data_IF_487798379505
#
_entry.id   IF_487798379505
#
_cell.length_a   1.000
_cell.length_b   1.000
_cell.length_c   1.000
_cell.angle_alpha   90.00
_cell.angle_beta   90.00
_cell.angle_gamma   90.00
#
_symmetry.space_group_name_H-M   'P 1'
#
loop_
_entity.id
_entity.type
_entity.pdbx_description
1 polymer ?
#
# COMPACT_ATOMS: atom_id res chain seq x y z
N UNK A 1 -54.95 -42.05 -0.88
CA UNK A 1 -55.68 -43.09 -0.98
C UNK A 1 -55.38 -44.71 -0.42
N UNK A 2 -56.35 -45.38 0.27
CA UNK A 2 -55.38 -46.56 0.48
C UNK A 2 -54.50 -46.90 0.91
N UNK A 3 -54.33 -47.40 2.51
CA UNK A 3 -54.56 -47.82 3.27
C UNK A 3 -53.79 -49.34 3.13
N UNK A 4 -53.17 -50.19 3.58
CA UNK A 4 -53.11 -51.38 3.98
C UNK A 4 -51.61 -51.87 5.04
N UNK A 5 -52.64 -52.02 6.50
CA UNK A 5 -51.72 -52.56 7.35
C UNK A 5 -51.08 -54.11 7.15
N UNK A 6 -50.20 -54.54 7.94
CA UNK A 6 -50.11 -56.00 8.56
C UNK A 6 -48.60 -55.81 9.64
N UNK A 7 -49.05 -56.27 10.84
CA UNK A 7 -49.06 -56.36 12.15
C UNK A 7 -46.80 -58.12 11.99
N UNK A 8 -46.47 -57.62 12.06
CA UNK A 8 -45.58 -58.31 13.19
C UNK A 8 -44.82 -58.18 14.27
N UNK A 9 -45.20 -58.81 15.26
CA UNK A 9 -44.20 -58.35 16.44
C UNK A 9 -43.17 -59.12 16.65
N UNK A 10 -41.80 -58.19 16.73
CA UNK A 10 -40.25 -59.45 17.12
C UNK A 10 -39.60 -58.37 17.91
N UNK A 11 -39.09 -58.61 18.89
CA UNK A 11 -37.59 -57.98 19.88
C UNK A 11 -36.94 -57.35 18.75
N UNK A 12 -36.21 -55.47 19.16
CA UNK A 12 -35.04 -55.86 18.34
C UNK A 12 -34.62 -54.65 19.14
N UNK A 13 -33.32 -54.75 20.16
CA UNK A 13 -32.39 -53.88 20.99
C UNK A 13 -32.44 -52.66 20.11
N UNK A 14 -32.78 -51.34 20.25
CA UNK A 14 -32.28 -50.06 19.37
C UNK A 14 -30.70 -50.05 20.20
N UNK A 15 -30.08 -50.02 18.79
CA UNK A 15 -28.76 -49.55 19.21
C UNK A 15 -28.63 -48.05 18.31
N UNK A 16 -28.97 -46.86 19.36
CA UNK A 16 -28.48 -45.55 19.08
C UNK A 16 -27.17 -45.50 18.84
N UNK A 17 -27.05 -45.81 17.17
CA UNK A 17 -25.56 -44.62 17.08
C UNK A 17 -25.63 -43.43 17.17
N UNK A 18 -24.83 -43.05 18.00
CA UNK A 18 -24.59 -41.60 17.92
C UNK A 18 -23.24 -41.26 16.75
N UNK A 19 -23.63 -40.91 15.91
CA UNK A 19 -22.77 -40.53 14.55
C UNK A 19 -22.34 -38.93 15.23
N UNK A 20 -21.32 -38.77 16.19
CA UNK A 20 -20.33 -37.44 16.41
C UNK A 20 -19.97 -37.03 14.52
N UNK A 21 -20.68 -36.02 14.39
CA UNK A 21 -20.73 -34.98 13.57
C UNK A 21 -19.66 -34.15 13.80
N UNK A 22 -18.11 -34.29 13.62
CA UNK A 22 -16.94 -33.78 13.82
C UNK A 22 -17.34 -32.68 12.52
N UNK A 23 -17.90 -31.86 12.74
CA UNK A 23 -17.69 -30.65 11.79
C UNK A 23 -16.68 -29.90 11.66
N UNK A 24 -15.91 -30.20 10.57
CA UNK A 24 -14.23 -29.54 10.40
C UNK A 24 -15.32 -28.20 9.98
N UNK A 25 -14.33 -27.21 10.60
CA UNK A 25 -14.69 -25.53 10.32
C UNK A 25 -14.07 -25.31 9.21
N UNK A 26 -15.38 -24.70 8.81
CA UNK A 26 -15.67 -24.21 7.18
C UNK A 26 -13.88 -23.41 6.94
N UNK A 27 -13.65 -23.31 5.45
CA UNK A 27 -12.17 -22.59 4.93
C UNK A 27 -12.74 -21.06 5.28
N UNK A 28 -13.73 -20.34 5.62
CA UNK A 28 -13.83 -19.55 6.08
C UNK A 28 -13.84 -19.11 7.29
N UNK A 29 -14.30 -20.32 8.31
CA UNK A 29 -14.08 -20.04 9.72
C UNK A 29 -12.59 -20.34 10.12
N UNK A 30 -11.85 -20.96 9.19
CA UNK A 30 -10.40 -21.21 9.38
C UNK A 30 -9.71 -19.68 9.03
N UNK A 31 -10.28 -19.28 8.59
CA UNK A 31 -9.50 -18.14 7.55
C UNK A 31 -9.61 -16.71 8.58
N UNK A 32 -11.02 -16.77 9.24
CA UNK A 32 -11.22 -15.77 9.89
C UNK A 32 -10.47 -15.99 11.46
N UNK A 33 -10.66 -17.38 12.26
CA UNK A 33 -9.76 -17.64 13.36
C UNK A 33 -7.69 -17.42 12.62
N UNK A 34 -7.10 -17.43 11.38
CA UNK A 34 -6.03 -16.92 10.89
C UNK A 34 -5.76 -15.01 11.37
N UNK A 35 -7.06 -14.67 10.64
CA UNK A 35 -6.80 -13.12 10.63
C UNK A 35 -7.13 -12.50 12.43
N UNK A 36 -7.37 -13.05 13.28
CA UNK A 36 -8.37 -12.44 14.78
C UNK A 36 -7.11 -11.97 15.34
N UNK A 37 -5.96 -12.49 15.52
CA UNK A 37 -4.36 -11.90 15.96
C UNK A 37 -4.47 -10.02 15.49
N UNK A 38 -4.33 -10.21 13.85
CA UNK A 38 -4.24 -8.97 13.64
C UNK A 38 -5.68 -8.03 14.00
N UNK A 39 -6.62 -8.41 14.07
CA UNK A 39 -8.08 -7.32 14.39
C UNK A 39 -8.33 -7.45 15.74
N UNK A 40 -8.08 -8.35 16.43
CA UNK A 40 -7.89 -7.59 17.57
C UNK A 40 -7.15 -7.26 18.33
N UNK A 41 -5.74 -7.09 17.60
CA UNK A 41 -4.82 -6.13 18.38
C UNK A 41 -4.42 -4.76 17.97
N UNK A 42 -4.84 -3.69 18.96
CA UNK A 42 -4.99 -2.63 19.06
C UNK A 42 -3.41 -2.16 18.87
N UNK A 43 -3.44 -1.26 17.55
CA UNK A 43 -2.17 -0.43 16.72
C UNK A 43 -1.82 0.63 17.51
N UNK A 44 -0.65 0.43 18.13
CA UNK A 44 0.20 1.62 19.00
C UNK A 44 1.00 2.37 17.96
N UNK A 45 0.61 3.24 17.16
CA UNK A 45 1.90 4.03 16.85
C UNK A 45 2.39 5.44 17.85
N UNK A 46 3.73 5.13 17.84
CA UNK A 46 4.54 6.00 18.53
C UNK A 46 5.34 6.57 17.62
N UNK A 47 5.16 8.51 17.76
CA UNK A 47 6.08 9.00 16.92
C UNK A 47 7.82 9.31 17.53
N UNK A 48 8.72 8.99 16.57
CA UNK A 48 9.99 8.88 16.99
C UNK A 48 10.47 10.01 17.12
N UNK A 49 10.10 10.94 16.76
CA UNK A 49 11.04 11.95 15.99
C UNK A 49 10.04 13.50 16.48
N UNK A 50 10.84 14.81 16.79
CA UNK A 50 9.93 16.06 17.47
C UNK A 50 9.95 16.96 16.25
N UNK A 51 10.04 16.22 14.85
CA UNK A 51 10.17 17.22 13.71
C UNK A 51 9.65 16.17 12.40
N UNK A 52 9.70 16.83 11.29
CA UNK A 52 9.58 16.08 9.83
C UNK A 52 11.37 15.76 10.10
N UNK A 53 11.50 14.60 9.19
CA UNK A 53 12.52 13.70 8.94
C UNK A 53 13.25 14.52 7.67
N UNK A 54 12.15 14.62 7.20
CA UNK A 54 13.22 15.57 5.28
C UNK A 54 11.72 16.65 5.52
N UNK A 55 12.71 17.91 5.41
CA UNK A 55 11.74 18.70 4.64
C UNK A 55 11.79 19.60 3.49
N UNK A 56 10.84 20.14 2.67
CA UNK A 56 10.92 20.98 1.42
C UNK A 56 12.35 21.28 1.04
N UNK A 57 13.32 21.25 0.12
CA UNK A 57 14.16 21.23 -0.59
C UNK A 57 14.38 22.99 -0.52
N UNK A 58 15.91 23.68 -0.89
CA UNK A 58 15.96 25.23 -0.78
C UNK A 58 15.21 25.55 -1.91
N UNK A 59 15.32 27.00 -1.42
CA UNK A 59 14.15 27.47 -3.19
C UNK A 59 15.11 27.70 -4.20
N UNK A 60 14.67 27.15 -5.33
CA UNK A 60 14.60 26.67 -6.44
C UNK A 60 15.37 25.38 -6.42
N UNK A 61 15.62 24.12 -5.36
CA UNK A 61 15.20 23.04 -5.85
C UNK A 61 14.04 22.32 -6.37
N UNK A 62 14.81 21.36 -6.88
CA UNK A 62 13.37 20.59 -7.60
C UNK A 62 12.39 19.90 -7.04
N UNK A 63 12.23 20.48 -5.70
CA UNK A 63 11.70 19.88 -4.14
C UNK A 63 10.87 20.97 -3.10
N UNK A 64 11.21 21.90 -3.57
CA UNK A 64 11.27 23.13 -2.93
C UNK A 64 9.34 23.67 -2.87
N UNK A 65 8.54 23.01 -3.27
CA UNK A 65 7.12 23.32 -2.90
C UNK A 65 6.72 21.82 -2.64
N UNK A 66 6.80 21.33 -3.16
CA UNK A 66 6.07 19.90 -2.48
C UNK A 66 6.61 18.58 -2.71
N UNK A 67 6.60 18.10 -1.22
CA UNK A 67 6.79 16.56 -1.01
C UNK A 67 5.88 15.61 -1.11
N UNK A 68 6.00 13.96 -1.55
CA UNK A 68 5.74 13.30 -0.94
C UNK A 68 5.97 11.79 -1.11
N UNK A 69 4.74 10.64 -1.05
CA UNK A 69 5.40 9.31 -1.69
C UNK A 69 6.66 8.77 -1.04
N UNK A 70 7.17 8.62 0.00
CA UNK A 70 8.24 8.04 0.47
C UNK A 70 8.24 6.40 0.11
N UNK A 71 9.42 5.98 -0.27
CA UNK A 71 9.31 4.94 -0.55
C UNK A 71 11.05 4.58 0.39
N UNK A 72 10.77 3.55 1.58
CA UNK A 72 11.76 2.97 2.25
C UNK A 72 12.31 1.71 2.37
N UNK A 73 13.91 1.71 1.66
CA UNK A 73 14.32 0.15 2.21
C UNK A 73 15.04 0.50 2.88
N UNK A 74 15.91 -0.98 3.43
CA UNK A 74 16.74 -1.29 4.07
C UNK A 74 17.87 -1.81 3.09
N UNK A 75 19.24 -1.20 3.07
CA UNK A 75 20.30 -2.27 2.65
C UNK A 75 21.93 -1.89 3.02
N UNK A 76 22.68 -2.26 3.18
CA UNK A 76 23.74 -2.19 3.86
C UNK A 76 24.12 -1.39 5.03
N UNK A 77 23.22 -2.10 5.71
CA UNK A 77 22.71 -1.03 7.31
C UNK A 77 22.81 0.41 6.89
N UNK A 78 21.59 0.91 5.86
CA UNK A 78 21.52 1.93 5.29
C UNK A 78 20.09 2.06 5.14
N UNK A 79 19.14 3.38 5.28
CA UNK A 79 18.08 3.49 5.31
C UNK A 79 18.12 4.10 3.80
N UNK A 80 17.32 3.57 2.81
CA UNK A 80 17.35 4.48 1.53
C UNK A 80 15.80 5.00 1.21
N UNK A 81 15.43 6.26 1.51
CA UNK A 81 14.56 6.41 0.95
C UNK A 81 14.44 7.80 -0.23
N UNK A 82 13.47 6.89 -1.06
CA UNK A 82 12.97 7.60 -2.50
C UNK A 82 11.63 8.45 -1.89
N UNK A 83 11.51 9.66 -2.70
CA UNK A 83 10.67 10.33 -2.22
C UNK A 83 10.15 11.44 -3.83
N UNK A 84 8.81 11.76 -4.12
CA UNK A 84 8.68 12.36 -4.93
C UNK A 84 8.85 14.16 -4.92
N UNK A 85 9.51 14.97 -5.28
CA UNK A 85 9.71 16.27 -5.31
C UNK A 85 9.05 16.95 -6.11
N UNK A 86 8.44 18.34 -6.32
CA UNK A 86 8.13 18.95 -7.56
C UNK A 86 8.26 20.65 -6.92
N UNK A 87 8.44 21.66 -7.87
CA UNK A 87 8.30 22.94 -7.58
C UNK A 87 7.25 23.43 -8.60
N UNK A 88 7.05 24.38 -8.91
CA UNK A 88 5.99 25.25 -9.07
C UNK A 88 4.60 25.35 -8.66
N UNK A 89 3.38 25.58 -8.98
CA UNK A 89 2.08 25.67 -9.02
C UNK A 89 1.44 24.61 -8.91
N UNK A 90 0.83 24.29 -8.10
CA UNK A 90 -0.59 23.00 -8.54
C UNK A 90 -0.69 22.53 -9.69
N UNK A 91 -0.86 23.34 -10.58
CA UNK A 91 -1.37 22.91 -12.26
C UNK A 91 -0.03 22.43 -13.18
N UNK A 92 1.02 23.33 -12.77
CA UNK A 92 1.85 23.11 -13.66
C UNK A 92 3.10 22.37 -13.11
N UNK A 93 2.56 21.59 -11.73
CA UNK A 93 4.06 20.91 -11.09
C UNK A 93 4.37 19.59 -11.99
N UNK A 94 5.41 19.72 -12.26
CA UNK A 94 6.29 17.76 -12.70
C UNK A 94 7.01 17.72 -11.62
N UNK A 95 6.26 15.99 -11.15
CA UNK A 95 7.24 15.58 -10.10
C UNK A 95 8.45 15.05 -10.37
N UNK A 96 9.19 14.71 -9.68
CA UNK A 96 11.00 13.78 -9.83
C UNK A 96 11.46 13.37 -8.97
N UNK A 97 11.75 12.07 -8.94
CA UNK A 97 12.20 11.48 -7.58
C UNK A 97 13.34 11.85 -6.93
N UNK A 98 13.07 11.98 -5.82
CA UNK A 98 14.14 12.19 -5.18
C UNK A 98 15.24 10.87 -4.36
N UNK A 99 16.02 11.07 -3.68
CA UNK A 99 16.93 10.17 -2.86
C UNK A 99 17.28 11.01 -1.36
N UNK A 100 17.06 10.40 -0.60
CA UNK A 100 17.74 10.32 1.06
C UNK A 100 18.17 9.25 1.90
N UNK A 101 19.33 9.23 2.63
CA UNK A 101 19.72 7.92 3.07
C UNK A 101 19.95 8.50 4.80
N UNK A 102 19.64 7.20 5.31
CA UNK A 102 20.14 7.54 7.14
C UNK A 102 20.46 5.74 7.44
N UNK A 103 21.38 6.19 8.44
CA UNK A 103 21.74 5.07 9.86
C UNK A 103 21.17 4.81 10.57
N UNK A 104 20.34 5.64 10.79
CA UNK A 104 18.96 5.44 12.25
C UNK A 104 17.34 5.19 12.02
N UNK A 105 17.28 5.87 10.72
CA UNK A 105 16.06 5.91 9.73
C UNK A 105 15.04 7.19 9.99
N UNK A 106 15.69 8.00 11.14
CA UNK A 106 15.11 9.08 11.65
C UNK A 106 15.71 10.64 11.22
N UNK A 107 17.56 10.46 11.14
CA UNK A 107 17.94 11.53 10.51
C UNK A 107 18.76 11.68 9.39
N UNK A 108 17.98 12.06 8.06
CA UNK A 108 18.63 11.65 6.81
C UNK A 108 18.97 12.51 6.25
N UNK A 109 20.25 12.35 5.21
CA UNK A 109 20.71 13.41 4.32
C UNK A 109 20.21 13.28 3.17
N UNK A 110 19.96 14.49 2.41
CA UNK A 110 20.16 14.50 0.97
C UNK A 110 20.95 13.52 0.27
N UNK A 111 20.89 13.01 -0.96
CA UNK A 111 22.07 12.28 -1.87
C UNK A 111 22.36 13.60 -2.41
N UNK A 112 21.35 14.38 -3.36
CA UNK A 112 22.01 15.72 -4.09
C UNK A 112 20.55 16.94 -3.75
N UNK A 113 20.66 17.57 -4.60
CA UNK A 113 19.65 19.30 -4.71
C UNK A 113 18.95 18.27 -6.07
N UNK A 114 19.68 17.59 -6.87
CA UNK A 114 19.16 17.19 -7.99
C UNK A 114 18.06 16.00 -8.05
N UNK A 115 16.95 15.88 -8.59
CA UNK A 115 16.87 14.52 -8.59
C UNK A 115 17.42 13.35 -9.17
N UNK A 116 17.03 12.14 -8.61
CA UNK A 116 17.82 10.84 -9.25
C UNK A 116 17.30 10.40 -10.05
N UNK A 117 15.89 10.74 -10.27
CA UNK A 117 15.39 10.12 -11.51
C UNK A 117 13.99 11.45 -12.10
N UNK A 118 13.80 11.85 -13.43
CA UNK A 118 12.95 11.74 -14.07
C UNK A 118 12.51 11.18 -15.09
N UNK A 119 10.92 11.81 -15.52
CA UNK A 119 10.30 10.84 -16.64
C UNK A 119 11.34 11.46 -17.80
N UNK A 120 11.80 12.82 -18.02
CA UNK A 120 12.56 12.72 -19.17
C UNK A 120 12.25 13.76 -20.70
N UNK A 121 10.79 13.82 -20.53
CA UNK A 121 10.44 14.52 -21.21
C UNK A 121 9.45 16.32 -20.90
N UNK A 122 9.74 16.16 -19.87
CA UNK A 122 9.58 17.81 -19.44
C UNK A 122 8.24 18.20 -18.85
N UNK A 123 7.16 17.23 -18.84
CA UNK A 123 5.99 17.11 -19.01
C UNK A 123 5.39 16.31 -18.05
N UNK A 124 5.72 14.82 -18.34
CA UNK A 124 5.12 13.84 -17.40
C UNK A 124 5.53 13.87 -15.93
N UNK A 125 5.17 13.51 -14.85
CA UNK A 125 6.00 13.32 -13.44
C UNK A 125 5.88 11.71 -12.84
N UNK A 126 7.19 11.62 -12.44
CA UNK A 126 7.50 10.23 -11.68
C UNK A 126 6.85 10.32 -10.48
N UNK A 127 5.49 9.87 -10.24
CA UNK A 127 4.79 9.40 -9.13
C UNK A 127 4.62 8.30 -8.19
N UNK A 128 4.36 8.55 -6.96
CA UNK A 128 4.12 6.93 -6.04
C UNK A 128 5.11 6.12 -6.71
N UNK A 129 6.45 6.17 -6.81
CA UNK A 129 7.20 4.78 -6.77
C UNK A 129 7.10 3.61 -5.83
N UNK A 130 7.00 2.39 -6.64
CA UNK A 130 7.57 1.39 -5.35
C UNK A 130 8.24 0.29 -6.19
N UNK A 131 9.51 -0.48 -5.41
CA UNK A 131 10.12 -1.25 -5.50
C UNK A 131 9.84 -2.84 -5.00
N UNK A 132 10.23 -3.84 -5.61
CA UNK A 132 10.48 -5.05 -4.91
C UNK A 132 11.38 -5.16 -3.75
N UNK A 133 10.91 -5.22 -2.49
CA UNK A 133 11.09 -5.45 -1.71
C UNK A 133 10.33 -6.34 -0.29
N UNK A 134 11.32 -6.56 0.15
CA UNK A 134 10.66 -7.93 1.38
C UNK A 134 10.12 -7.11 2.86
N UNK A 135 9.35 -7.96 3.30
CA UNK A 135 8.89 -7.22 4.59
C UNK A 135 9.45 -6.19 5.28
N UNK A 136 11.01 -6.43 5.47
CA UNK A 136 11.87 -6.16 6.33
C UNK A 136 12.70 -4.82 5.34
N UNK A 137 11.34 -4.76 4.47
CA UNK A 137 12.80 -3.61 4.00
C UNK A 137 14.22 -4.13 2.67
N UNK A 138 14.54 -4.99 3.26
CA UNK A 138 15.60 -5.45 2.18
C UNK A 138 14.89 -5.49 0.49
N UNK A 139 15.99 -4.92 -0.20
CA UNK A 139 15.63 -4.55 -1.62
C UNK A 139 15.82 -6.26 -2.33
N UNK A 140 14.78 -6.40 -3.36
CA UNK A 140 15.03 -7.87 -4.42
C UNK A 140 15.50 -6.96 -5.63
N UNK A 141 16.45 -7.64 -6.37
CA UNK A 141 16.73 -7.65 -7.21
C UNK A 141 16.77 -9.04 -8.56
N UNK A 142 16.33 -8.38 -9.37
CA UNK A 142 16.53 -9.36 -10.78
C UNK A 142 17.30 -9.09 -11.57
N UNK A 143 17.86 -9.82 -11.66
CA UNK A 143 19.35 -9.98 -12.99
C UNK A 143 20.45 -8.90 -12.34
N UNK A 144 20.52 -8.52 -10.93
CA UNK A 144 21.37 -7.88 -10.59
C UNK A 144 20.64 -6.77 -10.76
N UNK A 145 19.21 -5.58 -10.86
CA UNK A 145 19.01 -5.01 -11.21
C UNK A 145 17.87 -4.06 -10.35
N UNK A 146 17.38 -3.10 -9.57
CA UNK A 146 16.52 -2.70 -8.98
C UNK A 146 15.16 -2.42 -9.59
N UNK A 147 13.82 -3.29 -10.16
CA UNK A 147 13.01 -2.86 -10.55
C UNK A 147 11.98 -1.64 -9.81
N UNK A 148 11.94 -0.82 -10.47
CA UNK A 148 10.82 0.33 -10.15
C UNK A 148 9.96 0.14 -10.71
N UNK A 149 8.70 -0.10 -10.80
CA UNK A 149 7.27 1.11 -10.80
C UNK A 149 6.59 2.26 -10.37
N UNK A 150 5.89 3.11 -11.29
CA UNK A 150 5.77 4.28 -10.34
C UNK A 150 4.40 4.70 -11.41
N UNK A 151 3.45 5.68 -11.34
CA UNK A 151 2.71 6.34 -11.47
C UNK A 151 2.95 7.56 -12.45
N UNK A 152 2.76 7.64 -13.38
CA UNK A 152 2.82 9.15 -14.85
C UNK A 152 1.51 9.79 -14.26
N UNK A 153 1.35 10.98 -14.83
CA UNK A 153 0.43 11.93 -15.08
C UNK A 153 0.72 12.93 -15.78
N UNK A 154 0.16 13.96 -16.63
CA UNK A 154 0.61 15.52 -17.25
C UNK A 154 -0.14 16.16 -16.64
N UNK A 155 0.19 17.29 -15.34
CA UNK A 155 -1.03 17.83 -15.04
C UNK A 155 -1.39 18.91 -15.53
N UNK A 156 -0.35 19.56 -16.20
CA UNK A 156 -0.66 20.98 -16.60
C UNK A 156 -1.38 20.97 -18.11
N UNK A 157 -1.18 19.85 -18.91
CA UNK A 157 -2.31 19.49 -20.09
C UNK A 157 -2.40 18.26 -20.65
N UNK A 158 -3.00 17.40 -19.35
CA UNK A 158 -3.31 15.97 -19.51
C UNK A 158 -5.26 16.15 -19.11
N UNK A 159 -5.57 14.66 -19.71
CA UNK A 159 -6.64 14.57 -19.14
C UNK A 159 -7.34 13.88 -17.99
N UNK A 160 -6.11 14.34 -17.08
CA UNK A 160 -5.92 13.57 -15.37
C UNK A 160 -5.95 12.12 -15.56
N UNK A 161 -5.20 11.30 -17.41
CA UNK A 161 -4.96 9.96 -17.01
C UNK A 161 -3.82 9.63 -16.25
N UNK A 162 -3.73 8.83 -15.18
CA UNK A 162 -3.06 8.04 -14.67
C UNK A 162 -2.30 7.09 -15.52
N UNK A 163 -1.19 6.77 -16.23
CA UNK A 163 -0.35 5.45 -16.61
C UNK A 163 0.33 4.72 -15.30
N UNK A 164 0.66 3.65 -15.22
CA UNK A 164 2.04 2.84 -15.13
C UNK A 164 2.67 2.60 -15.58
N UNK A 165 3.85 2.80 -15.15
CA UNK A 165 5.43 3.23 -15.84
C UNK A 165 6.25 1.98 -14.92
N UNK A 166 7.40 1.40 -15.86
CA UNK A 166 9.01 0.87 -14.94
C UNK A 166 9.71 1.13 -15.36
N UNK A 167 11.15 1.30 -15.03
CA UNK A 167 12.11 1.14 -15.14
C UNK A 167 13.24 0.61 -14.12
N UNK A 168 14.76 0.79 -14.36
CA UNK A 168 15.14 -0.28 -13.38
C UNK A 168 16.82 0.57 -13.57
N UNK A 169 17.23 -0.22 -11.83
CA UNK A 169 18.54 0.57 -11.79
C UNK A 169 19.04 -0.46 -11.31
N UNK A 170 20.96 -0.40 -11.34
CA UNK A 170 22.03 -1.00 -10.97
C UNK A 170 21.61 -0.90 -9.24
N UNK A 171 21.78 0.53 -9.04
CA UNK A 171 21.89 1.14 -7.73
C UNK A 171 21.33 1.97 -6.96
N UNK A 172 19.98 2.28 -7.96
CA UNK A 172 19.27 2.79 -7.42
C UNK A 172 19.00 4.67 -7.56
N UNK A 173 20.15 5.02 -8.27
CA UNK A 173 20.71 6.19 -8.19
C UNK A 173 20.23 6.47 -9.91
N UNK A 174 21.26 5.63 -10.74
CA UNK A 174 20.72 5.70 -12.10
C UNK A 174 19.74 4.70 -12.73
N UNK A 175 18.92 5.18 -12.62
CA UNK A 175 17.49 4.65 -13.91
C UNK A 175 17.97 4.74 -15.07
N UNK A 176 17.03 4.04 -16.06
CA UNK A 176 17.19 3.46 -17.36
C UNK A 176 15.73 4.34 -17.93
N UNK A 177 15.54 4.87 -19.08
CA UNK A 177 14.48 5.68 -19.28
C UNK A 177 13.06 4.82 -18.72
N UNK A 178 11.72 5.39 -18.78
CA UNK A 178 10.41 4.74 -18.41
C UNK A 178 10.39 3.99 -19.31
N UNK A 179 9.35 2.72 -19.59
CA UNK A 179 8.80 1.89 -20.42
C UNK A 179 7.26 2.88 -20.83
N UNK A 180 7.34 2.03 -22.15
CA UNK A 180 6.02 2.44 -22.47
C UNK A 180 4.58 2.39 -21.46
N UNK A 181 3.49 3.02 -21.78
CA UNK A 181 2.52 2.89 -20.31
C UNK A 181 2.15 1.29 -20.44
N UNK A 182 2.16 0.57 -19.20
CA UNK A 182 1.61 -0.39 -19.04
C UNK A 182 0.37 -1.09 -18.31
N UNK A 183 -0.50 0.18 -17.92
CA UNK A 183 -1.93 -0.12 -17.32
C UNK A 183 -2.24 1.79 -17.05
N UNK A 184 -3.74 1.79 -17.40
CA UNK A 184 -3.91 3.03 -17.07
C UNK A 184 -5.06 2.87 -15.89
N UNK A 185 -5.11 4.13 -15.16
CA UNK A 185 -6.17 4.47 -13.84
C UNK A 185 -5.22 4.13 -12.34
N UNK A 186 -4.00 3.44 -13.01
CA UNK A 186 -3.09 3.64 -12.01
C UNK A 186 -2.07 4.67 -11.30
N UNK A 187 -2.66 4.63 -10.00
CA UNK A 187 -2.13 5.64 -8.66
C UNK A 187 -1.52 4.73 -7.70
N UNK A 188 -0.38 5.00 -7.10
CA UNK A 188 0.02 4.84 -5.63
C UNK A 188 0.04 3.21 -5.81
N UNK A 189 0.96 2.02 -6.62
CA UNK A 189 0.74 0.87 -6.82
C UNK A 189 1.25 0.46 -5.94
N UNK A 190 1.43 -0.54 -4.79
CA UNK A 190 2.37 -1.32 -3.90
C UNK A 190 2.46 -2.65 -5.10
N UNK A 191 3.49 -3.31 -5.45
CA UNK A 191 3.82 -4.86 -5.70
C UNK A 191 4.72 -5.19 -5.56
N UNK A 192 4.45 -6.68 -5.08
CA UNK A 192 5.16 -7.77 -4.75
C UNK A 192 5.20 -8.45 -5.47
N UNK A 193 6.25 -9.58 -5.13
CA UNK A 193 6.70 -10.81 -5.91
C UNK A 193 5.86 -11.97 -4.39
N UNK A 194 4.87 -12.86 -5.17
CA UNK A 194 4.31 -13.79 -4.73
C UNK A 194 4.10 -15.09 -5.66
N UNK A 195 4.71 -15.87 -5.12
CA UNK A 195 4.73 -17.21 -5.81
C UNK A 195 6.05 -17.16 -6.93
N UNK A 196 5.26 -17.59 -8.11
CA UNK A 196 6.25 -17.35 -9.44
C UNK A 196 5.77 -15.88 -10.09
N UNK A 197 4.95 -14.92 -9.88
CA UNK A 197 4.84 -13.65 -10.57
C UNK A 197 4.84 -12.76 -9.39
N UNK A 198 3.75 -11.58 -10.05
CA UNK A 198 3.68 -10.33 -9.16
C UNK A 198 2.14 -10.01 -8.72
N UNK A 199 2.00 -9.75 -7.93
CA UNK A 199 0.61 -8.80 -7.39
C UNK A 199 0.92 -7.63 -6.87
N UNK A 200 0.17 -6.66 -7.80
CA UNK A 200 -0.07 -5.40 -7.35
C UNK A 200 -1.43 -4.59 -6.83
N UNK A 201 -1.22 -4.15 -5.68
CA UNK A 201 -2.82 -3.61 -5.26
C UNK A 201 -2.49 -1.83 -5.35
N UNK A 202 -3.54 -1.13 -6.21
CA UNK A 202 -2.86 -0.21 -6.34
C UNK A 202 -4.62 0.82 -6.21
N UNK A 203 -4.70 2.25 -5.93
CA UNK A 203 -5.69 3.13 -6.20
C UNK A 203 -5.96 3.35 -7.63
N UNK A 204 -7.08 2.70 -7.68
CA UNK A 204 -7.87 3.17 -9.10
C UNK A 204 -8.57 4.79 -9.31
N UNK A 205 -7.85 5.39 -9.76
CA UNK A 205 -8.09 6.52 -9.81
C UNK A 205 -9.19 7.07 -11.49
N UNK A 206 -9.62 5.71 -12.31
CA UNK A 206 -10.37 6.14 -13.34
C UNK A 206 -12.03 6.91 -13.09
N UNK A 207 -12.59 7.34 -11.59
CA UNK A 207 -13.66 7.16 -11.41
C UNK A 207 -13.49 8.01 -10.51
N UNK A 208 -14.22 9.25 -9.84
CA UNK A 208 -14.04 10.05 -8.84
C UNK A 208 -14.34 9.38 -7.64
N UNK A 209 -15.12 8.17 -7.37
CA UNK A 209 -14.40 7.47 -6.25
C UNK A 209 -13.49 6.33 -6.38
N UNK A 210 -12.58 6.92 -6.09
CA UNK A 210 -11.24 6.18 -5.56
C UNK A 210 -11.54 4.71 -4.99
N UNK A 211 -11.11 4.04 -5.21
CA UNK A 211 -10.90 2.55 -4.53
C UNK A 211 -9.58 1.87 -4.53
N UNK A 212 -9.56 0.56 -3.84
CA UNK A 212 -7.92 -0.10 -4.38
C UNK A 212 -8.67 -1.46 -5.19
N UNK A 213 -7.91 -1.61 -5.99
CA UNK A 213 -7.95 -3.02 -7.24
C UNK A 213 -6.60 -3.32 -6.88
N UNK A 214 -6.88 -4.54 -7.21
CA UNK A 214 -5.60 -5.92 -7.56
C UNK A 214 -5.28 -5.85 -8.86
N UNK A 215 -4.07 -6.39 -9.33
CA UNK A 215 -3.60 -6.91 -10.45
C UNK A 215 -2.44 -8.03 -10.48
N UNK A 216 -2.59 -8.79 -10.91
CA UNK A 216 -1.65 -9.37 -11.22
C UNK A 216 -0.79 -9.79 -12.47
N UNK A 217 0.34 -10.46 -12.53
CA UNK A 217 1.22 -10.44 -13.55
C UNK A 217 2.01 -12.07 -13.54
N UNK A 218 2.78 -12.28 -14.45
CA UNK A 218 3.76 -13.12 -14.81
C UNK A 218 5.04 -12.63 -15.33
N UNK A 219 5.39 -11.56 -15.58
CA UNK A 219 6.16 -10.67 -16.02
C UNK A 219 6.72 -9.60 -15.32
N UNK A 220 5.63 -9.17 -14.86
CA UNK A 220 5.51 -7.64 -14.25
C UNK A 220 5.33 -6.38 -15.27
N UNK A 221 5.06 -6.88 -16.35
CA UNK A 221 5.21 -5.87 -17.41
C UNK A 221 3.73 -6.06 -18.05
N UNK A 222 3.05 -7.10 -18.71
CA UNK A 222 1.39 -7.45 -18.44
C UNK A 222 0.55 -7.70 -17.27
N UNK A 223 -0.11 -6.79 -16.70
CA UNK A 223 -0.79 -6.78 -16.31
C UNK A 223 -2.69 -7.53 -16.43
N UNK A 224 -3.18 -8.07 -15.13
CA UNK A 224 -4.75 -8.63 -15.44
C UNK A 224 -5.00 -7.83 -14.28
N UNK A 225 -5.83 -6.78 -14.51
CA UNK A 225 -6.62 -6.63 -13.34
C UNK A 225 -7.82 -7.30 -12.82
N UNK A 226 -7.97 -7.26 -11.23
CA UNK A 226 -8.98 -8.09 -11.47
C UNK A 226 -10.54 -7.52 -11.28
N UNK A 227 -11.74 -8.15 -11.71
CA UNK A 227 -12.99 -7.49 -12.35
C UNK A 227 -13.85 -6.17 -10.54
N UNK A 228 -13.59 -6.97 -10.21
CA UNK A 228 -13.86 -6.00 -8.54
C UNK A 228 -12.84 -5.18 -7.89
N UNK A 229 -13.28 -4.40 -7.38
CA UNK A 229 -12.26 -3.64 -6.34
C UNK A 229 -12.29 -4.32 -5.47
N UNK A 230 -10.82 -4.62 -4.33
CA UNK A 230 -10.52 -5.46 -3.25
C UNK A 230 -10.82 -4.57 -2.16
N UNK A 231 -11.01 -3.41 -2.22
CA UNK A 231 -11.13 -2.49 -1.17
C UNK A 231 -12.18 -1.28 -1.47
N UNK A 232 -13.17 -1.05 -0.94
CA UNK A 232 -14.23 -0.01 -1.07
C UNK A 232 -14.25 1.15 0.17
N UNK A 233 -15.09 1.83 -0.04
CA UNK A 233 -15.23 2.72 1.20
C UNK A 233 -16.35 2.52 2.02
N UNK A 234 -16.55 1.85 2.82
CA UNK A 234 -17.46 0.70 3.64
C UNK A 234 -17.30 1.20 5.30
N UNK A 235 -16.37 2.10 5.76
CA UNK A 235 -16.42 2.27 7.53
C UNK A 235 -16.92 3.83 7.67
N UNK A 236 -17.66 4.33 8.36
CA UNK A 236 -17.59 5.79 8.34
C UNK A 236 -16.77 6.64 8.51
N UNK A 237 -15.75 5.99 9.07
CA UNK A 237 -14.31 7.09 9.47
C UNK A 237 -14.17 7.49 8.12
N UNK A 238 -14.15 6.56 6.67
CA UNK A 238 -13.75 6.72 5.02
C UNK A 238 -14.94 7.60 4.71
N UNK A 239 -14.38 8.83 4.34
CA UNK A 239 -15.45 9.77 3.46
C UNK A 239 -15.90 9.87 2.30
N UNK A 240 -14.44 9.29 0.99
CA UNK A 240 -15.05 9.45 -0.13
C UNK A 240 -13.88 8.45 -1.07
N UNK A 241 -13.01 8.40 -0.46
CA UNK A 241 -11.79 7.17 -1.15
C UNK A 241 -10.98 6.78 -0.15
N UNK A 242 -10.49 5.86 -1.00
CA UNK A 242 -9.34 5.17 -0.80
C UNK A 242 -8.30 5.40 -1.41
N UNK A 243 -6.83 5.26 -0.55
CA UNK A 243 -5.58 5.53 -1.32
C UNK A 243 -4.39 5.11 -1.00
N UNK A 244 -3.12 4.96 -1.57
CA UNK A 244 -1.98 4.85 -1.24
C UNK A 244 -1.87 3.73 -0.36
N UNK A 245 -2.61 2.65 -0.78
CA UNK A 245 -2.20 1.04 -0.55
C UNK A 245 -0.57 0.72 -0.39
N UNK A 246 -0.30 0.37 1.17
CA UNK A 246 1.30 0.23 1.32
C UNK A 246 0.96 -1.33 1.95
N UNK A 247 1.26 -2.64 1.20
CA UNK A 247 0.76 -3.95 1.00
C UNK A 247 2.43 -4.76 2.00
N UNK A 248 2.29 -5.33 2.71
CA UNK A 248 2.69 -6.52 3.44
C UNK A 248 2.76 -8.07 3.33
N UNK A 249 3.78 -9.03 3.33
CA UNK A 249 3.17 -10.26 3.17
C UNK A 249 4.18 -10.15 4.67
N UNK A 250 3.23 -10.78 5.36
CA UNK A 250 3.84 -11.76 6.90
C UNK A 250 3.30 -12.87 7.45
N UNK A 251 4.27 -13.99 7.24
CA UNK A 251 3.29 -14.83 7.97
C UNK A 251 2.45 -15.55 7.11
N UNK A 252 2.24 -15.42 5.72
CA UNK A 252 1.26 -15.67 5.33
C UNK A 252 0.21 -15.07 4.74
N UNK A 253 -0.20 -14.20 5.49
CA UNK A 253 -0.86 -13.19 6.07
C UNK A 253 -0.75 -11.49 5.08
N UNK A 254 -1.31 -11.49 4.11
CA UNK A 254 -1.41 -9.89 3.54
C UNK A 254 -2.07 -8.71 4.45
N UNK A 255 -1.10 -7.73 4.69
CA UNK A 255 -0.97 -6.67 5.64
C UNK A 255 -1.40 -5.43 4.82
N UNK A 256 -2.48 -4.59 4.66
CA UNK A 256 -2.25 -3.61 3.61
C UNK A 256 -2.47 -2.26 5.11
N UNK A 257 -2.01 -1.36 4.73
CA UNK A 257 -1.75 0.08 5.26
C UNK A 257 -2.64 0.65 4.34
N UNK A 258 -3.47 1.55 4.10
CA UNK A 258 -4.04 2.58 3.38
C UNK A 258 -4.53 3.93 3.87
N UNK A 259 -4.71 4.79 3.04
CA UNK A 259 -5.31 6.20 3.21
C UNK A 259 -6.50 6.50 2.91
N UNK A 260 -7.30 7.70 4.25
CA UNK A 260 -8.73 8.08 3.51
C UNK A 260 -8.91 9.36 3.96
N UNK A 261 -9.76 10.15 3.51
CA UNK A 261 -10.17 11.44 4.64
C UNK A 261 -10.93 10.81 5.18
N UNK A 262 -10.70 11.83 6.50
CA UNK A 262 -11.22 11.37 7.92
C UNK A 262 -12.32 12.66 8.29
N UNK A 263 -12.02 13.73 7.77
CA UNK A 263 -12.88 14.79 7.75
C UNK A 263 -12.98 15.45 6.43
N UNK A 264 -14.07 15.53 6.57
CA UNK A 264 -15.05 16.50 5.20
C UNK A 264 -14.95 18.06 4.85
N UNK A 265 -14.56 18.52 6.22
CA UNK A 265 -14.64 19.67 6.49
C UNK A 265 -12.71 20.02 6.36
N UNK A 266 -11.97 19.63 6.21
CA UNK A 266 -10.68 20.30 6.59
C UNK A 266 -9.63 19.48 5.46
N UNK A 267 -9.85 18.68 4.41
CA UNK A 267 -8.75 17.74 3.93
C UNK A 267 -8.14 16.94 4.84
N UNK A 268 -8.71 16.47 5.94
CA UNK A 268 -8.16 15.61 7.24
C UNK A 268 -7.79 13.90 6.54
N UNK A 269 -6.94 13.49 6.60
CA UNK A 269 -6.11 12.25 6.05
C UNK A 269 -6.23 11.48 7.30
N UNK A 270 -5.83 10.02 7.24
CA UNK A 270 -5.69 8.91 8.43
C UNK A 270 -5.30 7.65 8.28
N UNK A 271 -5.08 6.88 8.03
CA UNK A 271 -4.35 5.63 7.60
C UNK A 271 -5.36 4.42 8.72
N UNK A 272 -6.11 3.58 7.88
CA UNK A 272 -6.40 2.26 7.95
C UNK A 272 -5.68 0.74 7.98
N UNK A 273 -6.12 0.32 8.51
CA UNK A 273 -5.19 -1.50 8.02
C UNK A 273 -6.38 -2.09 7.60
N UNK A 274 -6.02 -3.06 6.76
CA UNK A 274 -6.96 -4.34 6.57
C UNK A 274 -5.81 -5.26 6.73
N UNK A 275 -6.49 -6.72 6.67
CA UNK A 275 -5.47 -7.93 6.53
C UNK A 275 -6.88 -8.97 5.88
N UNK A 276 -5.97 -9.84 4.94
CA UNK A 276 -6.14 -10.76 4.09
C UNK A 276 -5.23 -12.05 4.35
N UNK A 277 -6.07 -13.62 3.46
CA UNK A 277 -5.10 -14.41 3.77
C UNK A 277 -4.92 -15.10 2.19
N UNK A 278 -5.42 -14.03 0.86
CA UNK A 278 -5.56 -14.65 0.08
C UNK A 278 -5.32 -13.07 -0.58
N UNK A 279 -5.42 -11.71 -0.38
CA UNK A 279 -4.58 -10.68 -1.20
C UNK A 279 -5.87 -9.65 -2.21
N UNK A 280 -7.19 -10.85 -2.35
CA UNK A 280 -8.24 -9.99 -3.06
C UNK A 280 -9.51 -9.99 -1.93
N UNK A 281 -9.21 -10.55 -0.79
CA UNK A 281 -10.66 -10.35 0.08
C UNK A 281 -9.91 -9.83 1.26
N UNK A 282 -10.29 -8.96 2.10
CA UNK A 282 -10.14 -7.84 2.78
C UNK A 282 -10.75 -7.66 4.45
N UNK A 283 -10.07 -7.91 5.19
CA UNK A 283 -11.01 -7.90 6.53
C UNK A 283 -10.38 -6.00 7.13
N UNK A 284 -11.06 -5.32 7.45
CA UNK A 284 -10.73 -3.69 7.88
C UNK A 284 -10.73 -3.99 9.04
N UNK A 285 -9.73 -3.22 10.03
CA UNK A 285 -9.67 -3.61 11.30
C UNK A 285 -10.75 -2.39 12.35
N UNK A 286 -11.48 -3.42 13.03
CA UNK A 286 -12.37 -2.45 13.92
C UNK A 286 -12.66 -1.12 14.56
N UNK A 287 -11.17 -0.30 14.75
CA UNK A 287 -10.69 0.29 15.04
C UNK A 287 -10.20 1.10 14.56
N UNK A 288 -9.78 1.37 12.91
CA UNK A 288 -9.78 2.14 11.87
C UNK A 288 -10.29 3.88 12.18
N UNK A 289 -9.76 4.90 11.97
CA UNK A 289 -7.98 4.37 11.33
C UNK A 289 -7.19 4.19 12.59
N UNK A 290 -5.93 3.38 12.26
CA UNK A 290 -4.83 3.10 13.02
C UNK A 290 -3.86 3.60 13.53
N UNK A 291 -3.93 5.50 12.06
CA UNK A 291 -2.94 6.04 12.38
C UNK A 291 -3.47 7.43 12.23
N UNK A 292 -3.62 8.16 13.18
CA UNK A 292 -4.51 10.09 12.71
C UNK A 292 -3.35 10.87 12.36
N UNK A 293 -3.53 12.21 12.64
CA UNK A 293 -2.84 13.38 12.32
C UNK A 293 -3.00 13.72 14.24
N UNK A 294 -1.51 13.90 14.56
CA UNK A 294 -1.54 14.67 16.28
C UNK A 294 -2.04 16.35 16.32
N UNK A 295 -3.00 16.81 16.63
CA UNK A 295 -3.35 18.77 16.19
C UNK A 295 -2.48 18.72 16.89
N UNK A 296 -1.89 18.74 17.69
CA UNK A 296 -0.73 19.08 19.46
C UNK A 296 0.26 19.38 18.16
N UNK A 297 0.63 18.64 17.07
CA UNK A 297 2.15 19.27 16.19
C UNK A 297 1.87 19.49 14.96
N UNK A 298 2.24 20.86 15.37
CA UNK A 298 1.67 21.46 13.79
C UNK A 298 2.24 21.33 12.68
N UNK A 299 3.15 20.81 12.86
CA UNK A 299 3.48 20.53 11.30
C UNK A 299 2.67 18.57 10.64
N UNK A 300 2.25 18.36 11.49
CA UNK A 300 1.42 16.88 11.54
C UNK A 300 -0.67 17.11 11.91
N UNK A 301 -0.94 18.39 11.18
CA UNK A 301 -2.17 18.91 11.94
C UNK A 301 -3.20 18.20 11.49
N UNK A 302 -2.92 18.14 10.27
CA UNK A 302 -3.89 17.79 9.49
C UNK A 302 -4.33 16.70 8.05
N UNK A 303 -2.72 16.16 7.76
CA UNK A 303 -2.38 15.41 7.02
C UNK A 303 -1.30 14.05 7.43
N UNK A 304 -1.69 12.84 7.57
CA UNK A 304 -1.41 11.58 7.43
C UNK A 304 -1.19 11.00 6.41
N UNK A 305 -0.30 10.70 5.36
CA UNK A 305 -1.75 10.10 3.81
C UNK A 305 0.08 9.32 3.45
N UNK A 306 0.58 9.32 1.85
CA UNK A 306 1.34 8.77 1.17
C UNK A 306 2.24 7.84 2.54
N UNK A 307 2.47 6.95 2.27
CA UNK A 307 3.37 5.96 3.55
C UNK A 307 4.00 5.18 2.89
N UNK A 308 5.49 4.40 3.74
CA UNK A 308 5.88 3.19 3.38
C UNK A 308 5.94 2.80 5.02
N UNK A 309 5.95 1.34 4.84
CA UNK A 309 5.79 0.02 5.80
C UNK A 309 6.96 -1.01 5.89
N UNK A 310 7.82 -0.64 6.82
CA UNK A 310 8.70 -2.09 7.36
C UNK A 310 8.78 -2.94 8.49
N UNK A 311 8.28 -3.92 8.47
CA UNK A 311 8.26 -5.01 9.48
C UNK A 311 9.80 -5.06 10.15
N UNK A 312 10.14 -4.67 11.39
CA UNK A 312 11.41 -5.06 11.90
C UNK A 312 11.71 -6.04 12.51
N UNK A 313 12.92 -6.54 12.79
CA UNK A 313 13.07 -8.00 13.17
C UNK A 313 12.82 -8.69 14.71
N UNK A 314 12.48 -7.55 15.64
CA UNK A 314 11.86 -7.42 16.94
C UNK A 314 10.03 -7.81 16.78
N UNK A 315 9.59 -7.76 15.32
CA UNK A 315 8.42 -8.18 15.07
C UNK A 315 7.43 -6.68 14.70
N UNK A 316 7.82 -5.78 15.79
CA UNK A 316 7.61 -4.44 15.29
C UNK A 316 7.14 -3.80 13.98
N UNK A 317 6.74 -2.62 13.64
CA UNK A 317 6.90 -2.01 12.43
C UNK A 317 7.23 -0.66 12.67
N UNK A 318 8.11 -0.26 11.65
CA UNK A 318 8.11 0.76 11.40
C UNK A 318 7.22 1.55 10.07
N UNK A 319 6.93 3.08 9.98
CA UNK A 319 5.93 3.79 9.40
C UNK A 319 6.44 5.29 8.93
N UNK A 320 6.58 5.61 7.81
CA UNK A 320 7.51 7.02 7.39
C UNK A 320 6.32 7.31 6.38
N UNK A 321 5.90 8.76 6.73
CA UNK A 321 4.54 9.02 5.54
C UNK A 321 4.63 10.60 5.96
N UNK A 322 4.11 10.72 4.40
CA UNK A 322 3.55 12.61 4.24
C UNK A 322 3.17 12.84 4.90
N UNK A 323 3.51 14.53 5.71
CA UNK A 323 2.52 15.45 6.16
C UNK A 323 1.90 16.67 5.76
N UNK A 324 1.33 17.27 6.30
CA UNK A 324 0.95 18.48 5.31
C UNK A 324 0.63 19.32 7.13
N UNK A 325 1.15 20.52 7.18
CA UNK A 325 0.46 21.98 7.35
C UNK A 325 -0.51 22.10 7.62
#
# INVERSE_FOLDING_TARGET
MLYSRSTSARDGRLFICCLIWLALPSAASAATAELRQWLETTQIWVRDTDGPIVSLGKKGAFDDTHMFAPLVAFEDKSYRLWYCGSTASVVERVFHMGLTTSRDGRTFQRHSDDPVYRFGDGKHSVLTPTLLRHADGSLCRENGRLRLWFSSTWFAGGDGTHTLHESNSLDGIGWAAPSPPQLTGVYAPTIIVDGRGYRMWFTDVSSEQWVIRHASSSDGVRWRVTPDPCLVVDQAWEKSRLFYPAVLKVDGVYQMWYGSYWSSRAATTALGFAVSTNGLTWSKHPLNPVLRPDPERSWESNYVTSHSVMRKSDGSYRIWYAIRE
#
